data_IF_513593761642
#
_entry.id   IF_513593761642
#
_cell.length_a   1.000
_cell.length_b   1.000
_cell.length_c   1.000
_cell.angle_alpha   90.00
_cell.angle_beta   90.00
_cell.angle_gamma   90.00
#
_symmetry.space_group_name_H-M   'P 1'
#
loop_
_entity.id
_entity.type
_entity.pdbx_description
1 polymer ?
#
# COMPACT_ATOMS: atom_id res chain seq x y z
N UNK A 1 -15.86 5.03 -1.67
CA UNK A 1 -14.83 3.72 -1.46
C UNK A 1 -15.21 2.17 -2.51
N UNK A 2 -15.06 1.94 -3.27
CA UNK A 2 -15.21 0.62 -4.42
C UNK A 2 -14.23 -0.44 -3.34
N UNK A 3 -14.78 -1.79 -4.17
CA UNK A 3 -14.26 -3.08 -3.65
C UNK A 3 -12.75 -2.78 -4.24
N UNK A 4 -12.41 -2.28 -4.96
CA UNK A 4 -10.67 -2.31 -5.61
C UNK A 4 -10.17 -1.70 -4.54
N UNK A 5 -10.89 -0.62 -3.88
CA UNK A 5 -10.01 0.76 -3.20
C UNK A 5 -10.22 0.06 -1.76
N UNK A 6 -10.95 -1.16 -1.25
CA UNK A 6 -11.06 -1.27 -0.08
C UNK A 6 -9.81 -2.71 -0.21
N UNK A 7 -9.41 -3.44 -1.27
CA UNK A 7 -8.53 -4.49 -1.50
C UNK A 7 -7.13 -4.14 -1.40
N UNK A 8 -7.20 -2.76 -2.04
CA UNK A 8 -5.62 -2.03 -2.00
C UNK A 8 -5.32 -1.36 -0.86
N UNK A 9 -6.20 -0.69 0.15
CA UNK A 9 -5.98 -0.66 1.92
C UNK A 9 -5.79 -1.93 2.36
N UNK A 10 -6.03 -2.94 2.51
CA UNK A 10 -5.94 -4.05 2.99
C UNK A 10 -4.76 -4.99 2.66
N UNK A 11 -4.31 -4.81 1.11
CA UNK A 11 -3.12 -5.39 0.94
C UNK A 11 -1.89 -4.05 1.71
N UNK A 12 -2.17 -2.54 1.78
CA UNK A 12 -1.07 -1.87 2.60
C UNK A 12 -1.15 -2.30 3.81
N UNK A 13 -2.51 -2.36 4.71
CA UNK A 13 -2.24 -2.42 6.20
C UNK A 13 -1.82 -3.80 6.32
N UNK A 14 -2.21 -4.94 5.81
CA UNK A 14 -1.37 -6.14 5.52
C UNK A 14 0.51 -5.95 6.00
N UNK A 15 0.80 -5.93 4.74
CA UNK A 15 1.80 -5.25 4.87
C UNK A 15 2.60 -4.46 5.90
N UNK A 16 2.01 -3.39 6.35
CA UNK A 16 2.24 -2.20 7.44
C UNK A 16 2.48 -3.56 8.98
N UNK A 17 1.49 -4.32 9.02
CA UNK A 17 0.91 -5.13 10.45
C UNK A 17 1.66 -6.13 10.07
N UNK A 18 2.86 -6.43 9.33
CA UNK A 18 3.62 -8.03 8.95
C UNK A 18 2.70 -9.14 8.88
N UNK A 19 1.38 -8.73 8.65
CA UNK A 19 0.63 -9.97 8.31
C UNK A 19 0.21 -10.72 7.49
N UNK A 20 0.80 -12.11 7.42
CA UNK A 20 1.05 -13.17 6.63
C UNK A 20 -0.39 -13.82 6.39
N UNK A 21 -0.71 -13.59 5.44
CA UNK A 21 -1.78 -14.03 4.35
C UNK A 21 -2.58 -13.09 3.87
N UNK A 22 -2.69 -12.70 2.66
CA UNK A 22 -3.86 -11.78 1.78
C UNK A 22 -5.01 -12.77 1.50
N UNK A 23 -5.94 -12.48 1.13
CA UNK A 23 -7.69 -13.27 0.66
C UNK A 23 -6.90 -14.19 -0.42
N UNK A 24 -5.89 -14.09 -0.96
CA UNK A 24 -5.37 -15.49 -2.30
C UNK A 24 -4.07 -16.48 -1.10
N UNK A 25 -3.90 -15.99 0.07
CA UNK A 25 -2.95 -16.64 0.56
C UNK A 25 -1.87 -16.68 0.58
N UNK A 26 -1.14 -15.53 -0.33
CA UNK A 26 0.21 -14.74 -0.99
C UNK A 26 0.66 -13.95 0.22
N UNK A 27 2.00 -13.85 0.33
CA UNK A 27 2.02 -12.91 1.37
C UNK A 27 1.96 -11.15 1.22
N UNK A 28 1.83 -10.38 1.56
CA UNK A 28 1.67 -9.10 1.63
C UNK A 28 3.31 -8.36 1.27
N UNK A 29 3.90 -8.20 -0.31
CA UNK A 29 4.87 -8.10 -0.21
C UNK A 29 5.16 -6.81 -0.39
N UNK A 30 6.63 -6.04 0.37
CA UNK A 30 6.31 -4.72 -0.06
C UNK A 30 6.68 -4.06 -1.25
N UNK A 31 6.62 -4.81 -2.48
CA UNK A 31 6.30 -4.31 -4.18
C UNK A 31 4.46 -4.47 -4.35
N UNK A 32 4.08 -5.05 -3.51
CA UNK A 32 2.86 -5.56 -3.91
C UNK A 32 2.06 -3.99 -3.06
N UNK A 33 2.58 -4.29 -1.98
CA UNK A 33 2.19 -2.80 -1.14
C UNK A 33 2.04 -1.41 -1.59
N UNK A 34 3.28 -1.28 -1.98
CA UNK A 34 3.84 -0.39 -3.09
C UNK A 34 2.92 0.13 -3.98
N UNK A 35 2.84 -0.58 -5.01
CA UNK A 35 2.11 -0.53 -5.82
C UNK A 35 0.49 -0.32 -5.71
N UNK A 36 -0.48 -0.91 -4.72
CA UNK A 36 -1.57 -0.88 -4.61
C UNK A 36 -1.65 0.70 -3.79
N UNK A 37 -0.43 1.33 -3.33
CA UNK A 37 -0.35 2.44 -2.58
C UNK A 37 0.08 3.06 -3.84
N UNK A 38 0.38 3.39 -4.46
CA UNK A 38 0.84 4.25 -6.18
C UNK A 38 -0.97 4.38 -6.37
N UNK A 39 -1.26 2.99 -6.81
CA UNK A 39 -2.70 3.34 -7.45
C UNK A 39 -3.69 3.96 -6.85
N UNK A 40 -3.68 3.74 -5.45
CA UNK A 40 -4.51 4.66 -4.62
C UNK A 40 -4.54 6.21 -4.50
N UNK A 41 -2.81 6.15 -4.42
CA UNK A 41 -2.20 8.03 -4.26
C UNK A 41 -3.04 8.84 -5.67
N UNK A 42 -2.50 7.77 -6.85
CA UNK A 42 -3.06 8.18 -7.96
C UNK A 42 -4.43 8.52 -8.19
N UNK A 43 -5.42 8.00 -7.45
CA UNK A 43 -6.75 8.12 -7.52
C UNK A 43 -7.24 8.95 -6.77
N UNK A 44 -7.02 8.86 -5.49
CA UNK A 44 -6.94 10.09 -4.68
C UNK A 44 -6.84 11.65 -5.04
N UNK A 45 -5.40 11.79 -5.74
CA UNK A 45 -5.17 12.99 -6.09
C UNK A 45 -5.90 13.24 -7.61
N UNK A 46 -6.02 12.46 -8.14
CA UNK A 46 -6.87 12.54 -9.63
C UNK A 46 -8.87 13.07 -9.20
N UNK A 47 -9.41 12.58 -7.88
CA UNK A 47 -10.68 13.10 -8.17
C UNK A 47 -10.96 14.40 -6.59
N UNK A 48 -9.42 14.58 -6.07
CA UNK A 48 -9.49 15.44 -4.43
C UNK A 48 -8.65 16.49 -5.06
N UNK A 49 -7.65 16.16 -6.15
CA UNK A 49 -6.74 17.49 -6.75
C UNK A 49 -5.56 17.78 -5.09
N UNK A 50 -5.30 16.64 -4.37
CA UNK A 50 -4.88 16.96 -3.56
C UNK A 50 -4.16 15.73 -2.32
N UNK A 51 -3.43 15.65 -1.97
CA UNK A 51 -2.68 14.38 -0.82
C UNK A 51 -1.67 13.66 -1.91
N UNK A 52 -1.06 12.91 -1.87
CA UNK A 52 0.13 12.22 -2.85
C UNK A 52 0.11 11.54 -3.78
N UNK A 53 1.00 12.14 -5.13
CA UNK A 53 0.80 11.27 -5.91
C UNK A 53 1.48 9.90 -5.90
N UNK A 54 1.34 9.29 -6.89
CA UNK A 54 1.91 7.92 -7.58
C UNK A 54 3.84 8.12 -6.79
N UNK A 55 4.25 9.29 -7.36
CA UNK A 55 5.33 9.75 -7.42
C UNK A 55 5.76 10.22 -6.20
N UNK A 56 5.11 10.53 -5.50
CA UNK A 56 5.81 11.30 -3.62
C UNK A 56 5.39 9.57 -2.98
N UNK A 57 4.83 8.64 -3.20
CA UNK A 57 4.65 6.91 -2.72
C UNK A 57 6.04 6.31 -3.29
N UNK A 58 6.29 6.31 -4.92
CA UNK A 58 7.42 6.15 -4.92
C UNK A 58 8.82 6.32 -4.65
N UNK A 59 9.07 7.66 -4.43
CA UNK A 59 9.99 7.45 -3.90
C UNK A 59 9.97 7.94 -2.30
N UNK A 60 9.46 7.53 -1.41
CA UNK A 60 9.24 7.66 0.03
C UNK A 60 8.93 6.37 0.80
N UNK A 61 8.29 5.16 -0.48
CA UNK A 61 8.39 4.43 -0.22
C UNK A 61 9.31 3.26 0.94
N UNK A 62 9.63 3.20 1.57
CA UNK A 62 10.27 2.36 2.74
C UNK A 62 10.50 0.85 2.29
N UNK A 63 11.79 0.23 2.23
CA UNK A 63 12.07 -1.11 1.80
C UNK A 63 11.96 -2.08 2.57
N UNK A 64 11.30 -2.00 3.79
CA UNK A 64 11.12 -3.32 4.74
C UNK A 64 9.48 -2.42 5.50
N UNK A 65 8.41 -3.60 6.20
CA UNK A 65 7.64 -2.65 6.61
C UNK A 65 7.66 -2.23 7.54
N UNK A 66 7.47 -1.62 8.15
CA UNK A 66 7.21 -0.81 9.20
C UNK A 66 7.13 -1.50 10.71
N UNK A 67 8.35 -1.80 11.33
CA UNK A 67 8.30 -2.38 12.40
C UNK A 67 9.24 -3.88 12.02
N UNK A 68 9.64 -3.86 11.39
CA UNK A 68 10.63 -5.28 10.88
C UNK A 68 11.91 -4.83 11.72
N UNK A 69 12.30 -3.14 12.41
CA UNK A 69 13.64 -3.01 12.87
C UNK A 69 13.52 -3.36 14.28
N UNK A 70 13.75 -4.74 14.28
CA UNK A 70 14.09 -5.36 15.92
C UNK A 70 13.41 -6.68 16.28
N UNK A 71 14.09 -7.51 15.52
CA UNK A 71 13.97 -9.00 15.88
C UNK A 71 15.62 -9.64 15.85
#
# INVERSE_FOLDING_TARGET
MTISEAQAVNTILRWITGQRGGEDGRPATGDRARTEAMWLASRAHAVLGAGLTATDVAENWPDDAPGEEGS
#
